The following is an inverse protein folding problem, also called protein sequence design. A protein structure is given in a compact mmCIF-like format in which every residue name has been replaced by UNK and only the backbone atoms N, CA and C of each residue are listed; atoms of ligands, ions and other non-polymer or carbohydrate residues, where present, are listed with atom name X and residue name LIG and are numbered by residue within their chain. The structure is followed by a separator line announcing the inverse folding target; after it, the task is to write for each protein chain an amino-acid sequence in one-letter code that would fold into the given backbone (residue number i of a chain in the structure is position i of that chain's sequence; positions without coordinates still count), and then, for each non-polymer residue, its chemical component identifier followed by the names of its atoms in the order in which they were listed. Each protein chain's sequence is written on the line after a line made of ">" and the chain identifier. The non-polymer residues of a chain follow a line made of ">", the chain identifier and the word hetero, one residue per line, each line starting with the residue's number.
data_IF_534071243637
#
_entry.id   IF_534071243637
#
_cell.length_a   1.000
_cell.length_b   1.000
_cell.length_c   1.000
_cell.angle_alpha   90.00
_cell.angle_beta   90.00
_cell.angle_gamma   90.00
#
_symmetry.space_group_name_H-M   'P 1'
#
loop_
_entity.id
_entity.type
_entity.pdbx_description
1 polymer ?
#
# COMPACT_ATOMS: atom_id res chain seq x y z
N UNK A 1 -6.50 -36.06 5.94
CA UNK A 1 -7.60 -35.31 6.46
C UNK A 1 -7.49 -33.73 6.36
N UNK A 2 -7.83 -32.78 5.31
CA UNK A 2 -7.26 -31.76 5.50
C UNK A 2 -8.39 -31.42 5.98
N UNK A 3 -8.20 -30.46 7.55
CA UNK A 3 -9.08 -29.47 8.41
C UNK A 3 -9.96 -28.23 7.08
N UNK A 4 -11.27 -28.96 6.95
CA UNK A 4 -12.24 -28.10 6.12
C UNK A 4 -12.18 -26.98 6.70
N UNK A 5 -11.25 -25.61 6.01
CA UNK A 5 -11.74 -24.20 7.15
C UNK A 5 -13.12 -23.99 7.22
N UNK A 6 -13.21 -23.23 7.89
CA UNK A 6 -14.73 -22.79 8.39
C UNK A 6 -14.68 -21.09 7.95
N UNK A 7 -16.07 -20.56 7.40
CA UNK A 7 -15.97 -19.33 6.92
C UNK A 7 -15.33 -17.86 8.19
N UNK A 8 -15.26 -18.62 8.97
CA UNK A 8 -14.67 -17.52 9.97
C UNK A 8 -13.01 -17.64 9.67
N UNK A 9 -12.39 -18.70 9.90
CA UNK A 9 -11.25 -18.81 9.17
C UNK A 9 -10.63 -18.40 7.97
N UNK A 10 -11.55 -18.21 7.31
CA UNK A 10 -11.31 -17.56 5.92
C UNK A 10 -11.09 -16.08 5.60
N UNK A 11 -12.26 -15.61 6.49
CA UNK A 11 -12.42 -14.12 6.69
C UNK A 11 -10.99 -13.80 7.77
N UNK A 12 -10.34 -14.48 8.74
CA UNK A 12 -9.52 -14.17 9.61
C UNK A 12 -7.96 -14.11 8.47
N UNK A 13 -8.27 -14.93 7.76
CA UNK A 13 -7.34 -15.16 6.91
C UNK A 13 -6.91 -14.28 5.51
N UNK A 14 -8.21 -13.65 5.29
CA UNK A 14 -8.25 -12.42 4.25
C UNK A 14 -7.59 -11.42 5.15
N UNK A 15 -8.47 -11.18 6.50
CA UNK A 15 -7.66 -9.57 7.17
C UNK A 15 -5.98 -10.20 7.50
N UNK A 16 -5.95 -10.91 7.89
CA UNK A 16 -4.30 -11.41 7.82
C UNK A 16 -3.65 -10.82 6.50
N UNK A 17 -3.87 -11.51 5.64
CA UNK A 17 -3.06 -11.10 4.23
C UNK A 17 -3.19 -9.71 4.01
N UNK A 18 -4.49 -9.06 4.36
CA UNK A 18 -4.69 -7.26 4.14
C UNK A 18 -3.67 -6.86 4.83
N UNK A 19 -3.21 -7.07 6.18
CA UNK A 19 -2.19 -6.66 6.92
C UNK A 19 -0.57 -6.65 6.26
N UNK A 20 -0.48 -8.10 6.06
CA UNK A 20 0.63 -8.37 5.38
C UNK A 20 1.08 -7.65 4.20
N UNK A 21 0.02 -7.61 3.26
CA UNK A 21 -0.24 -6.62 2.15
C UNK A 21 0.38 -5.96 2.32
N UNK A 22 -0.55 -5.01 2.95
CA UNK A 22 -0.15 -3.41 3.57
C UNK A 22 0.99 -3.19 3.83
N UNK A 23 1.55 -3.80 4.83
CA UNK A 23 2.53 -3.72 6.00
C UNK A 23 4.15 -3.66 4.75
N UNK A 24 3.51 -5.16 3.93
CA UNK A 24 4.88 -5.20 2.75
C UNK A 24 4.74 -4.04 1.85
N UNK A 25 3.60 -3.20 0.84
CA UNK A 25 3.66 -2.04 0.43
C UNK A 25 4.32 -1.01 0.78
N UNK A 26 4.07 -0.58 1.93
CA UNK A 26 4.10 0.76 2.76
C UNK A 26 5.91 0.62 3.11
N UNK A 27 6.32 -0.54 3.44
CA UNK A 27 7.68 -0.84 3.71
C UNK A 27 8.65 -0.45 2.16
N UNK A 28 8.22 -1.23 1.11
CA UNK A 28 8.90 -0.86 0.10
C UNK A 28 8.84 0.96 -0.58
N UNK A 29 7.17 1.29 -0.09
CA UNK A 29 7.34 2.69 -0.17
C UNK A 29 8.48 3.81 0.83
N UNK A 30 8.28 2.83 2.07
CA UNK A 30 9.45 4.09 2.61
C UNK A 30 10.89 3.54 2.27
N UNK A 31 11.43 2.45 1.76
CA UNK A 31 12.54 2.36 1.35
C UNK A 31 12.86 3.11 0.40
N UNK A 32 11.68 2.99 -0.86
CA UNK A 32 11.79 3.98 -2.02
C UNK A 32 11.95 5.98 -2.15
N UNK A 33 11.51 5.87 -0.66
CA UNK A 33 11.66 7.78 -0.69
C UNK A 33 12.66 7.82 0.10
N UNK A 34 13.10 6.63 1.05
CA UNK A 34 14.66 7.20 1.53
C UNK A 34 15.56 7.13 0.42
N UNK A 35 15.41 6.74 -0.44
CA UNK A 35 16.24 6.71 -1.53
C UNK A 35 16.38 7.54 -2.38
N UNK A 36 14.89 8.53 -2.75
CA UNK A 36 14.33 9.89 -3.15
C UNK A 36 15.41 10.77 -2.29
N UNK A 37 15.18 10.45 -0.88
CA UNK A 37 15.73 11.53 -0.43
C UNK A 37 17.16 11.32 -0.25
N UNK A 38 17.88 10.23 -0.43
CA UNK A 38 19.19 10.59 -0.56
C UNK A 38 19.46 11.36 -1.90
N UNK A 39 19.40 11.08 -2.59
CA UNK A 39 19.55 11.11 -4.04
C UNK A 39 19.32 12.79 -3.78
N UNK A 40 18.13 13.64 -3.31
CA UNK A 40 18.11 14.80 -3.37
C UNK A 40 19.01 15.94 -2.80
N UNK A 41 18.84 14.72 -1.46
CA UNK A 41 20.36 15.81 -0.70
C UNK A 41 21.44 15.59 -1.35
N UNK A 42 21.80 14.52 -1.86
CA UNK A 42 23.07 14.76 -2.48
C UNK A 42 23.26 15.76 -3.68
N UNK A 43 22.05 15.88 -4.54
CA UNK A 43 21.91 16.69 -5.37
C UNK A 43 22.24 18.19 -5.23
N UNK A 44 21.83 18.39 -3.78
CA UNK A 44 21.56 19.80 -3.45
C UNK A 44 22.80 20.05 -2.68
N UNK A 45 23.90 19.21 -2.03
CA UNK A 45 25.16 19.19 -2.07
C UNK A 45 26.01 19.62 -2.96
N UNK A 46 26.20 18.71 -3.74
CA UNK A 46 26.62 18.88 -5.41
C UNK A 46 26.54 19.94 -5.87
N UNK A 47 25.01 20.89 -5.66
CA UNK A 47 24.89 21.88 -6.27
C UNK A 47 25.19 23.21 -5.00
N UNK A 48 24.95 23.01 -3.80
CA UNK A 48 26.00 23.91 -3.04
C UNK A 48 27.23 24.19 -3.14
N UNK A 49 28.32 23.20 -3.40
CA UNK A 49 29.49 22.76 -3.31
C UNK A 49 29.70 23.50 -4.80
N UNK A 50 29.35 23.42 -5.59
CA UNK A 50 29.65 23.95 -7.35
C UNK A 50 29.20 25.27 -7.33
N UNK A 51 28.31 25.59 -6.25
CA UNK A 51 28.21 27.69 -5.88
C UNK A 51 29.26 27.93 -5.26
N UNK A 52 29.60 27.34 -4.23
CA UNK A 52 30.64 27.60 -3.78
C UNK A 52 32.16 27.63 -4.45
N UNK A 53 32.57 26.57 -4.58
CA UNK A 53 33.41 27.02 -5.93
C UNK A 53 33.60 28.21 -6.66
N UNK A 54 32.37 28.14 -7.34
CA UNK A 54 32.60 29.75 -8.06
C UNK A 54 32.85 30.83 -7.08
N UNK A 55 31.83 31.20 -5.99
CA UNK A 55 32.28 32.30 -5.11
C UNK A 55 34.13 31.96 -5.11
N UNK A 56 34.36 30.78 -4.58
CA UNK A 56 35.71 31.32 -4.47
C UNK A 56 36.57 31.06 -5.18
N UNK A 57 36.38 30.91 -6.81
CA UNK A 57 37.02 31.03 -7.98
C UNK A 57 36.94 32.52 -8.28
N UNK A 58 35.64 33.21 -7.89
CA UNK A 58 35.55 34.44 -8.70
C UNK A 58 36.23 35.75 -7.37
N UNK A 59 36.27 35.08 -6.15
CA UNK A 59 37.15 36.17 -5.17
C UNK A 59 38.95 35.98 -5.53
N UNK A 60 39.63 34.45 -5.87
CA UNK A 60 40.36 34.32 -6.22
C UNK A 60 41.10 35.12 -7.51
N UNK A 61 40.21 35.31 -8.54
CA UNK A 61 40.10 36.01 -9.56
C UNK A 61 40.23 37.31 -9.45
N UNK A 62 39.81 38.36 -8.54
CA UNK A 62 39.85 39.43 -8.24
C UNK A 62 41.10 39.64 -7.65
N UNK A 63 42.01 38.81 -6.86
CA UNK A 63 42.96 38.60 -6.10
C UNK A 63 44.10 38.69 -7.14
N UNK A 64 44.26 37.93 -8.10
CA UNK A 64 44.99 37.98 -8.97
C UNK A 64 45.16 39.27 -9.33
N UNK A 65 44.19 39.82 -9.81
CA UNK A 65 44.10 41.62 -10.38
C UNK A 65 45.12 42.48 -9.55
N UNK A 66 44.87 42.64 -8.42
CA UNK A 66 45.48 43.27 -7.02
C UNK A 66 46.87 42.81 -6.96
N UNK A 67 47.19 41.49 -7.17
CA UNK A 67 48.30 41.43 -7.13
C UNK A 67 49.52 41.73 -7.91
N UNK A 68 49.59 42.44 -9.02
CA UNK A 68 50.09 43.25 -9.79
C UNK A 68 51.37 44.53 -8.73
N UNK A 69 49.61 45.06 -8.85
CA UNK A 69 49.91 46.07 -8.01
C UNK A 69 50.77 46.07 -6.82
N UNK A 70 50.57 44.75 -5.91
CA UNK A 70 51.24 44.26 -4.74
C UNK A 70 53.01 44.11 -5.13
N UNK A 71 52.95 42.88 -6.07
CA UNK A 71 54.62 43.11 -5.98
C UNK A 71 55.25 43.83 -6.80
N UNK A 72 54.64 44.97 -7.42
CA UNK A 72 55.46 45.99 -8.16
C UNK A 72 55.75 47.07 -6.58
N UNK A 73 54.86 47.02 -5.53
CA UNK A 73 55.49 47.61 -4.69
C UNK A 73 56.29 47.03 -3.43
N UNK A 74 56.33 45.79 -3.23
CA UNK A 74 57.20 44.76 -2.67
C UNK A 74 58.70 45.06 -3.52
N UNK A 75 58.82 44.76 -4.75
CA UNK A 75 60.03 45.16 -5.49
C UNK A 75 61.00 46.73 -5.57
N UNK A 76 60.00 46.96 -4.94
CA UNK A 76 60.78 48.55 -4.39
C UNK A 76 60.13 49.48 -5.50
N UNK A 77 59.50 49.42 -6.50
CA UNK A 77 58.79 50.23 -7.21
C UNK A 77 57.64 51.44 -6.33
N UNK A 78 57.79 52.65 -6.81
CA UNK A 78 57.36 53.83 -6.49
C UNK A 78 56.08 53.88 -7.41
N UNK A 79 54.95 53.77 -6.95
CA UNK A 79 53.86 54.18 -7.83
C UNK A 79 53.01 55.32 -7.59
N UNK A 80 53.46 56.08 -8.80
CA UNK A 80 52.66 57.66 -9.21
C UNK A 80 51.25 57.78 -9.83
N UNK A 81 50.34 58.41 -9.59
CA UNK A 81 49.40 58.43 -9.67
C UNK A 81 49.04 57.99 -11.01
N UNK A 82 49.63 58.74 -12.13
CA UNK A 82 49.02 58.51 -13.55
C UNK A 82 49.48 56.76 -13.88
N UNK A 83 50.74 56.41 -13.45
CA UNK A 83 51.37 54.99 -13.69
C UNK A 83 49.82 54.08 -12.57
N UNK A 84 49.33 54.70 -11.75
CA UNK A 84 48.24 53.86 -10.80
C UNK A 84 47.39 53.92 -12.07
N UNK A 85 46.89 55.06 -12.19
CA UNK A 85 45.59 55.30 -12.71
C UNK A 85 45.54 54.17 -14.09
N UNK A 86 47.10 53.97 -14.86
CA UNK A 86 46.77 53.18 -16.50
C UNK A 86 46.89 51.73 -15.72
N UNK A 87 47.67 51.58 -14.53
CA UNK A 87 47.70 49.91 -14.48
C UNK A 87 46.15 49.62 -13.85
N UNK A 88 45.58 50.33 -13.16
CA UNK A 88 44.35 50.11 -12.50
C UNK A 88 43.52 49.90 -13.66
N UNK A 89 43.34 51.26 -14.50
CA UNK A 89 42.46 51.14 -15.89
C UNK A 89 42.90 49.74 -16.47
N UNK A 90 43.62 49.01 -16.43
CA UNK A 90 43.70 47.65 -17.52
C UNK A 90 43.32 46.30 -16.11
N UNK A 91 42.69 47.15 -15.08
CA UNK A 91 42.49 45.70 -14.25
C UNK A 91 40.83 45.74 -13.67
N UNK A 92 40.45 46.77 -14.45
CA UNK A 92 38.94 46.86 -14.58
C UNK A 92 38.02 45.54 -15.49
N UNK A 93 37.31 44.64 -15.05
CA UNK A 93 36.81 43.65 -14.92
C UNK A 93 35.23 44.12 -16.38
N UNK A 94 35.33 43.50 -17.24
CA UNK A 94 34.30 43.35 -17.67
C UNK A 94 32.59 43.53 -17.34
N UNK A 95 32.46 43.11 -16.07
CA UNK A 95 31.12 43.05 -15.82
C UNK A 95 30.98 44.05 -14.85
N UNK A 96 31.83 45.17 -14.34
CA UNK A 96 31.98 46.27 -13.50
C UNK A 96 31.64 45.88 -11.91
N UNK A 97 31.98 44.49 -11.46
CA UNK A 97 32.14 44.46 -10.16
C UNK A 97 33.29 44.94 -9.49
N UNK A 98 34.21 45.24 -10.00
CA UNK A 98 35.27 46.19 -9.41
C UNK A 98 34.69 47.52 -9.39
N UNK A 99 34.58 48.25 -8.66
CA UNK A 99 34.16 49.40 -8.63
C UNK A 99 35.09 50.47 -8.48
N UNK A 100 36.29 50.25 -7.84
CA UNK A 100 37.12 51.15 -7.18
C UNK A 100 38.33 50.28 -7.75
N UNK A 101 39.80 50.74 -7.50
CA UNK A 101 40.98 50.03 -6.59
C UNK A 101 41.37 51.15 -5.82
N UNK A 102 42.06 51.35 -4.82
CA UNK A 102 42.81 52.14 -3.80
C UNK A 102 43.75 51.11 -3.62
N UNK A 103 44.96 52.41 -3.18
CA UNK A 103 46.45 52.32 -2.61
C UNK A 103 46.19 53.00 -0.89
N UNK A 104 46.69 52.49 0.12
CA UNK A 104 46.05 52.64 1.18
C UNK A 104 47.80 52.62 2.19
N UNK A 105 48.64 53.80 1.95
CA UNK A 105 49.76 53.60 2.18
C UNK A 105 49.80 53.99 4.03
N UNK A 106 50.62 52.90 4.46
CA UNK A 106 50.03 53.16 6.49
C UNK A 106 48.67 53.00 6.62
N UNK A 107 47.69 52.26 5.95
CA UNK A 107 46.23 52.05 5.78
C UNK A 107 45.59 53.61 5.90
N UNK A 108 46.39 54.64 5.37
CA UNK A 108 45.07 55.60 4.70
C UNK A 108 45.50 55.92 2.81
N UNK A 109 44.05 55.82 2.59
CA UNK A 109 44.01 55.55 1.51
C UNK A 109 44.70 57.09 0.69
N UNK A 110 45.45 56.53 -0.57
CA UNK A 110 46.77 58.09 -1.32
C UNK A 110 46.03 57.89 -2.68
N UNK A 111 45.78 56.95 -3.25
CA UNK A 111 45.24 56.84 -4.63
C UNK A 111 43.99 56.19 -4.71
N UNK A 112 43.10 56.38 -5.53
CA UNK A 112 42.10 56.20 -5.97
C UNK A 112 41.53 55.63 -7.53
N UNK A 113 42.01 54.73 -7.98
CA UNK A 113 40.95 54.54 -9.28
C UNK A 113 39.74 53.45 -9.38
N UNK A 114 38.84 54.68 -10.69
CA UNK A 114 38.58 56.21 -10.82
C UNK A 114 38.09 56.46 -10.11
N UNK A 115 39.21 57.85 -9.66
CA UNK A 115 39.09 58.89 -8.93
C UNK A 115 37.21 59.60 -8.86
N UNK A 116 36.68 59.78 -10.34
CA UNK A 116 35.10 60.22 -10.42
C UNK A 116 34.27 59.52 -9.57
N UNK A 117 33.40 59.97 -8.80
CA UNK A 117 32.39 59.21 -7.62
C UNK A 117 33.24 58.32 -6.45
N UNK A 118 34.74 58.02 -6.60
CA UNK A 118 35.20 57.70 -5.12
C UNK A 118 36.02 58.86 -4.25
N UNK A 119 35.92 59.84 -4.57
CA UNK A 119 36.59 60.94 -4.10
C UNK A 119 36.71 61.41 -2.45
N UNK A 120 35.47 60.50 -1.67
CA UNK A 120 35.36 60.69 -0.20
C UNK A 120 36.28 59.56 0.51
N UNK A 121 36.52 58.54 -0.52
CA UNK A 121 37.49 57.61 0.18
C UNK A 121 39.20 58.28 0.29
N UNK A 122 39.67 59.02 -0.43
CA UNK A 122 40.46 59.48 -0.11
C UNK A 122 41.08 60.22 0.95
N UNK A 123 41.92 59.97 1.60
CA UNK A 123 42.49 60.20 2.86
C UNK A 123 41.57 59.24 4.63
N UNK A 124 40.51 58.63 4.13
CA UNK A 124 40.38 57.55 4.69
C UNK A 124 41.43 56.50 5.53
N UNK A 125 41.23 56.85 7.02
CA UNK A 125 42.11 55.48 7.68
C UNK A 125 41.62 54.18 7.92
N UNK A 126 41.67 53.54 7.03
CA UNK A 126 40.89 52.25 7.27
C UNK A 126 41.53 51.20 8.18
N UNK A 127 42.94 51.51 9.26
CA UNK A 127 42.85 50.79 10.27
C UNK A 127 41.82 51.41 12.00
N UNK A 128 41.82 52.51 11.46
CA UNK A 128 41.00 53.45 12.62
C UNK A 128 39.40 53.36 11.92
N UNK A 129 38.85 53.50 10.51
CA UNK A 129 37.48 53.04 10.28
C UNK A 129 36.62 52.34 10.84
N UNK A 130 35.76 53.04 12.11
CA UNK A 130 34.56 52.04 12.72
C UNK A 130 34.04 50.63 11.96
N UNK A 131 33.86 50.70 10.98
CA UNK A 131 33.26 49.45 9.76
C UNK A 131 34.34 48.95 9.07
N UNK A 132 35.44 49.13 9.29
CA UNK A 132 36.31 48.63 8.28
C UNK A 132 37.48 48.09 8.92
N UNK A 133 37.98 48.72 10.27
CA UNK A 133 39.44 48.81 10.76
C UNK A 133 39.44 46.94 11.30
N UNK A 134 38.97 46.25 11.51
CA UNK A 134 38.79 45.38 11.65
C UNK A 134 39.60 44.34 11.21
N UNK A 135 38.65 43.89 9.91
CA UNK A 135 38.99 42.88 8.95
C UNK A 135 40.46 43.72 8.16
N UNK A 136 40.42 45.02 8.26
CA UNK A 136 41.97 45.49 7.62
C UNK A 136 43.01 45.43 8.90
N UNK A 137 42.91 45.24 9.95
CA UNK A 137 44.23 45.20 11.05
C UNK A 137 44.35 43.19 10.99
N UNK A 138 43.08 42.87 10.86
CA UNK A 138 43.28 41.05 10.53
C UNK A 138 43.97 40.86 9.52
N UNK A 139 43.88 41.19 8.35
CA UNK A 139 44.94 41.38 7.07
C UNK A 139 46.29 42.10 7.35
N UNK A 140 46.68 42.98 7.69
CA UNK A 140 47.63 43.29 8.32
C UNK A 140 48.65 42.68 9.45
N UNK A 141 48.03 41.58 10.15
CA UNK A 141 48.49 40.76 11.29
C UNK A 141 48.53 39.18 10.97
N UNK A 142 47.51 38.88 9.86
CA UNK A 142 47.85 37.28 9.23
C UNK A 142 49.08 37.63 7.95
N UNK A 143 48.93 38.70 7.01
CA UNK A 143 49.51 38.83 6.06
C UNK A 143 48.81 38.28 4.95
N UNK A 144 47.88 37.92 4.88
CA UNK A 144 46.55 37.30 4.11
C UNK A 144 45.09 38.15 4.20
N UNK A 145 44.72 38.50 2.45
CA UNK A 145 44.03 39.61 2.02
C UNK A 145 42.24 38.86 3.60
N UNK A 146 41.95 40.14 3.49
CA UNK A 146 40.30 39.79 3.94
C UNK A 146 39.56 40.49 3.15
N UNK A 147 38.22 40.36 3.68
CA UNK A 147 36.95 40.77 2.51
C UNK A 147 35.94 41.67 4.32
N UNK A 148 35.93 42.78 4.03
CA UNK A 148 35.35 43.47 4.83
C UNK A 148 33.80 44.38 4.04
N UNK A 149 32.85 43.61 4.81
CA UNK A 149 30.79 44.14 4.57
C UNK A 149 30.78 42.64 4.37
N UNK A 150 29.46 42.61 3.69
CA UNK A 150 28.90 43.87 3.07
C UNK A 150 28.59 44.61 3.69
N UNK A 151 28.39 46.36 3.27
CA UNK A 151 27.81 47.08 4.22
C UNK A 151 27.73 48.95 3.08
N UNK A 152 26.57 49.39 3.45
CA UNK A 152 27.26 50.83 2.51
C UNK A 152 28.43 51.89 2.29
N UNK A 153 28.93 51.75 1.09
CA UNK A 153 30.09 52.01 0.96
C UNK A 153 29.93 54.04 1.04
N UNK A 154 30.94 54.70 1.34
CA UNK A 154 31.12 55.50 1.14
C UNK A 154 30.57 56.96 0.06
N UNK A 155 30.62 56.07 -0.97
CA UNK A 155 30.06 56.91 -2.30
C UNK A 155 29.10 56.03 -2.78
N UNK A 156 28.06 55.67 -1.88
CA UNK A 156 26.71 55.01 -1.79
C UNK A 156 26.88 52.93 -2.13
N UNK A 157 25.77 53.23 -2.49
CA UNK A 157 25.35 51.40 -2.53
C UNK A 157 25.80 50.62 -1.71
N UNK A 158 25.81 49.42 -2.53
CA UNK A 158 26.25 47.83 -0.89
C UNK A 158 27.53 47.87 -1.47
N UNK A 159 28.59 47.87 -0.84
CA UNK A 159 30.25 46.83 -1.59
C UNK A 159 30.62 46.26 -0.52
N UNK A 160 31.39 45.86 -1.09
CA UNK A 160 32.26 44.41 0.06
C UNK A 160 33.52 45.65 -0.13
N UNK A 161 34.83 45.34 0.83
CA UNK A 161 36.29 45.86 0.27
C UNK A 161 36.99 44.69 0.71
N UNK A 162 37.86 44.51 -0.72
CA UNK A 162 39.12 42.88 -0.26
C UNK A 162 40.40 44.14 0.07
N UNK A 163 41.17 43.42 1.41
CA UNK A 163 42.03 44.11 1.77
C UNK A 163 43.43 43.34 1.98
N UNK A 164 44.06 43.65 0.58
CA UNK A 164 45.38 42.47 0.47
C UNK A 164 46.83 43.61 1.00
N UNK A 165 47.00 43.36 2.11
CA UNK A 165 48.00 43.51 2.83
C UNK A 165 49.55 43.23 1.73
N UNK A 166 50.26 44.92 1.62
CA UNK A 166 51.71 45.06 1.18
C UNK A 166 52.44 45.06 2.10
N UNK A 167 53.93 44.16 2.33
CA UNK A 167 55.21 44.36 2.91
C UNK A 167 56.13 44.40 2.30
N UNK A 168 57.28 45.44 2.46
CA UNK A 168 58.12 45.59 1.56
C UNK A 168 59.28 45.63 2.87
N UNK A 169 60.45 45.04 2.07
CA UNK A 169 61.45 44.83 3.00
C UNK A 169 62.93 45.27 2.79
N UNK A 170 63.27 45.86 4.53
CA UNK A 170 64.36 46.76 4.08
C UNK A 170 65.87 46.11 3.71
N UNK A 171 66.88 46.73 4.11
CA UNK A 171 68.29 46.54 3.49
C UNK A 171 68.76 45.34 4.33
N UNK A 172 68.12 45.22 5.59
CA UNK A 172 68.52 44.13 6.62
C UNK A 172 67.85 43.11 6.15
N UNK A 173 66.35 42.95 5.85
CA UNK A 173 65.76 42.04 5.15
C UNK A 173 64.71 41.37 6.29
N UNK A 174 64.00 43.01 7.06
CA UNK A 174 63.15 42.93 8.12
C UNK A 174 61.79 43.22 7.21
N UNK A 175 60.72 42.72 7.22
CA UNK A 175 59.56 42.76 6.85
C UNK A 175 58.55 43.94 7.42
N UNK A 176 58.17 45.19 6.57
CA UNK A 176 57.37 46.06 7.30
C UNK A 176 56.26 46.47 6.39
N UNK A 177 55.12 46.53 7.21
CA UNK A 177 54.29 46.67 6.50
C UNK A 177 54.23 48.09 5.90
N UNK A 178 53.86 48.03 4.53
CA UNK A 178 53.74 49.04 4.12
C UNK A 178 52.64 49.79 3.34
N UNK A 179 51.28 48.86 3.94
CA UNK A 179 49.90 49.65 3.90
C UNK A 179 49.10 48.29 2.30
N UNK A 180 47.81 48.69 2.11
CA UNK A 180 47.04 47.84 1.17
C UNK A 180 46.99 48.09 0.14
N UNK A 181 46.90 46.96 -0.69
CA UNK A 181 46.07 47.36 -2.20
C UNK A 181 44.28 47.11 -2.03
N UNK A 182 43.24 47.60 -2.11
CA UNK A 182 42.07 47.65 -1.58
C UNK A 182 41.40 47.59 -3.15
N UNK A 183 40.48 46.39 -3.24
CA UNK A 183 39.41 45.99 -4.21
C UNK A 183 38.76 46.46 -3.62
N UNK A 184 37.22 47.80 -4.30
CA UNK A 184 36.18 47.65 -3.58
C UNK A 184 35.21 47.23 -4.41
N UNK A 185 34.13 45.81 -4.41
CA UNK A 185 33.29 45.75 -5.39
C UNK A 185 31.86 45.94 -4.77
N UNK A 186 31.39 46.00 -5.74
CA UNK A 186 30.01 46.12 -6.05
C UNK A 186 29.22 45.05 -5.71
N UNK A 187 28.78 44.99 -4.35
CA UNK A 187 27.82 43.56 -4.14
C UNK A 187 26.71 43.30 -5.49
N UNK A 188 25.86 44.09 -5.74
CA UNK A 188 24.88 43.80 -6.10
C UNK A 188 25.59 42.77 -7.78
N UNK A 189 26.50 43.67 -8.32
CA UNK A 189 27.16 42.60 -9.86
C UNK A 189 27.47 41.35 -8.99
N UNK A 190 28.57 41.51 -7.73
CA UNK A 190 28.85 40.24 -7.47
C UNK A 190 28.55 39.38 -7.48
N UNK A 191 27.19 39.26 -6.64
CA UNK A 191 26.04 38.78 -6.01
C UNK A 191 25.59 37.26 -7.84
N UNK A 192 25.29 38.69 -8.73
CA UNK A 192 25.07 38.55 -10.29
C UNK A 192 26.08 37.54 -10.86
N UNK A 193 27.14 37.75 -10.61
CA UNK A 193 28.25 36.96 -11.61
C UNK A 193 28.17 35.38 -10.59
N UNK A 194 28.08 35.52 -9.53
CA UNK A 194 28.15 34.18 -9.07
C UNK A 194 26.96 33.59 -9.42
N UNK A 195 26.00 34.10 -9.88
CA UNK A 195 24.30 33.34 -10.18
C UNK A 195 24.20 32.67 -9.54
N UNK A 196 23.50 33.10 -8.14
CA UNK A 196 22.92 33.01 -6.81
C UNK A 196 21.48 32.07 -7.40
N UNK A 197 20.83 33.38 -8.75
CA UNK A 197 20.15 32.96 -8.93
C UNK A 197 19.20 32.19 -9.32
N UNK A 198 19.74 31.21 -10.43
CA UNK A 198 20.07 30.27 -10.95
C UNK A 198 19.80 29.07 -10.10
N UNK A 199 19.98 29.26 -8.49
CA UNK A 199 19.75 28.09 -7.11
C UNK A 199 17.98 28.42 -7.35
N UNK A 200 17.36 29.68 -7.33
CA UNK A 200 15.81 29.69 -6.65
C UNK A 200 15.01 29.07 -8.27
N UNK A 201 15.52 29.35 -9.18
CA UNK A 201 15.08 28.68 -10.77
C UNK A 201 15.20 27.28 -10.58
N UNK A 202 16.28 26.70 -10.29
CA UNK A 202 16.30 25.41 -9.91
C UNK A 202 15.56 25.07 -8.54
N UNK A 203 14.96 25.13 -7.60
CA UNK A 203 13.60 25.18 -7.20
C UNK A 203 14.34 25.08 -5.84
N UNK A 204 15.68 25.74 -5.50
CA UNK A 204 15.78 25.94 -3.96
C UNK A 204 15.73 26.85 -3.21
N UNK A 205 16.03 27.37 -2.51
CA UNK A 205 16.45 28.64 -1.21
C UNK A 205 17.63 28.65 -0.55
N UNK A 206 17.89 29.48 -0.32
CA UNK A 206 19.52 29.86 0.17
C UNK A 206 19.76 30.78 1.60
N UNK A 207 20.88 30.75 1.85
CA UNK A 207 21.17 32.05 2.46
C UNK A 207 22.99 31.68 2.68
N UNK A 208 23.61 32.95 2.22
CA UNK A 208 25.05 32.83 2.43
C UNK A 208 25.24 33.46 4.08
N UNK A 209 25.90 33.05 4.55
CA UNK A 209 25.84 34.07 5.66
C UNK A 209 27.29 33.63 6.67
N UNK A 210 28.02 34.44 7.39
CA UNK A 210 28.73 34.39 8.21
C UNK A 210 28.84 34.98 9.60
N UNK A 211 29.65 34.88 10.53
CA UNK A 211 29.86 35.31 11.88
C UNK A 211 30.71 36.51 12.19
N UNK A 212 29.99 37.34 12.59
CA UNK A 212 31.11 38.70 12.76
C UNK A 212 32.10 38.65 13.77
N UNK A 213 33.08 39.04 13.17
CA UNK A 213 34.73 38.47 13.96
C UNK A 213 34.64 39.84 15.39
N UNK A 214 33.58 41.18 14.88
CA UNK A 214 33.44 42.10 15.45
C UNK A 214 32.38 41.64 17.06
N UNK A 215 30.81 41.33 16.56
CA UNK A 215 30.27 41.15 17.77
C UNK A 215 29.79 39.43 17.61
N UNK A 216 30.48 38.80 17.02
CA UNK A 216 30.17 36.82 16.97
C UNK A 216 28.88 36.74 16.56
N UNK A 217 27.99 37.94 16.08
CA UNK A 217 26.61 37.96 15.39
C UNK A 217 26.46 37.36 14.25
N UNK A 218 25.68 36.38 13.64
CA UNK A 218 25.00 36.20 12.58
C UNK A 218 24.91 37.47 11.48
N UNK A 219 25.70 37.44 10.19
CA UNK A 219 25.39 38.25 9.22
C UNK A 219 25.15 37.94 8.24
N UNK A 220 23.78 37.96 7.57
CA UNK A 220 23.39 37.44 5.82
C UNK A 220 24.52 38.34 5.55
N UNK A 221 24.78 37.60 4.16
CA UNK A 221 25.67 38.02 3.01
C UNK A 221 24.62 38.05 2.28
N UNK A 222 23.75 37.02 1.55
CA UNK A 222 23.02 36.75 0.13
C UNK A 222 21.65 35.84 0.84
N UNK A 223 20.55 35.60 0.60
CA UNK A 223 20.04 34.96 0.90
C UNK A 223 18.42 35.07 -0.29
N UNK A 224 17.97 34.10 -0.46
CA UNK A 224 16.62 34.04 -0.98
C UNK A 224 15.68 33.49 -0.09
N UNK A 225 14.25 34.18 0.04
CA UNK A 225 13.30 33.51 1.04
C UNK A 225 13.64 33.26 2.35
N UNK A 226 12.72 32.43 3.14
CA UNK A 226 13.14 31.47 4.17
C UNK A 226 13.64 30.50 4.01
N UNK A 227 15.44 30.64 4.01
CA UNK A 227 16.36 29.42 3.83
C UNK A 227 16.79 28.52 5.41
N UNK A 228 16.24 29.60 6.52
CA UNK A 228 16.70 28.71 7.33
C UNK A 228 15.53 27.32 8.04
N UNK A 229 16.48 26.41 7.80
CA UNK A 229 15.33 25.20 8.04
C UNK A 229 16.38 24.56 8.79
N UNK A 230 15.97 23.44 9.81
CA UNK A 230 16.72 22.63 10.12
C UNK A 230 17.16 21.73 9.58
N UNK A 231 16.89 21.31 8.41
CA UNK A 231 16.77 20.37 7.81
C UNK A 231 18.08 20.53 6.02
N UNK A 232 18.71 22.21 6.19
CA UNK A 232 19.46 22.10 5.59
C UNK A 232 20.53 21.78 5.23
N UNK A 233 21.21 21.65 3.79
CA UNK A 233 22.24 21.03 3.87
C UNK A 233 23.53 22.67 3.72
N UNK A 234 24.36 22.58 4.32
CA UNK A 234 25.35 23.39 4.68
C UNK A 234 26.75 23.15 4.38
N UNK A 235 27.01 24.04 3.09
CA UNK A 235 28.54 23.65 3.11
C UNK A 235 29.44 25.15 3.43
N UNK A 236 30.60 24.82 3.77
CA UNK A 236 31.63 26.11 3.98
C UNK A 236 31.89 26.82 3.10
N UNK A 237 32.74 27.57 3.09
CA UNK A 237 33.50 28.28 1.92
C UNK A 237 34.79 29.19 2.97
N UNK A 238 35.73 28.54 3.12
CA UNK A 238 36.75 28.96 4.01
C UNK A 238 37.12 29.93 2.54
N UNK A 239 37.25 31.29 3.30
CA UNK A 239 38.18 32.45 2.57
C UNK A 239 39.09 32.94 3.51
N UNK A 240 40.68 33.78 3.30
CA UNK A 240 41.20 34.00 4.06
C UNK A 240 40.68 34.90 5.01
N UNK A 241 41.30 34.49 6.23
CA UNK A 241 40.85 35.22 7.92
C UNK A 241 39.39 35.22 7.90
N UNK A 242 38.47 33.83 7.27
CA UNK A 242 37.17 33.69 7.51
C UNK A 242 36.20 32.90 7.24
N UNK A 243 35.43 32.64 7.33
CA UNK A 243 34.19 31.15 7.09
C UNK A 243 33.17 31.36 6.61
N UNK A 244 32.26 31.67 5.62
CA UNK A 244 31.39 31.36 5.01
C UNK A 244 30.09 30.60 5.10
N UNK A 245 28.90 30.16 5.94
CA UNK A 245 28.41 29.17 5.46
C UNK A 245 27.10 29.40 4.33
N UNK A 246 27.02 28.50 3.71
CA UNK A 246 26.09 28.20 2.98
C UNK A 246 25.22 27.14 2.72
N UNK A 247 23.63 27.63 3.12
CA UNK A 247 22.73 26.80 3.28
C UNK A 247 22.15 27.07 2.29
N UNK A 248 21.49 25.63 1.67
CA UNK A 248 20.52 25.40 0.58
C UNK A 248 19.60 24.46 0.81
N UNK A 249 18.12 24.51 0.75
CA UNK A 249 16.85 24.13 0.81
C UNK A 249 16.21 24.31 -0.08
N UNK A 250 15.41 22.32 -0.64
CA UNK A 250 14.04 22.95 -1.59
C UNK A 250 12.91 23.84 -1.05
N UNK A 251 12.71 24.70 -2.13
CA UNK A 251 11.49 25.78 -1.82
C UNK A 251 10.44 24.83 -1.42
N UNK A 252 10.28 23.58 -1.30
CA UNK A 252 8.82 22.66 -1.35
C UNK A 252 9.36 21.55 -0.08
N UNK A 253 10.68 21.97 0.50
CA UNK A 253 10.69 21.05 1.36
C UNK A 253 11.70 19.85 0.42
N UNK A 254 12.04 18.39 1.44
CA UNK A 254 12.95 17.36 0.68
C UNK A 254 11.72 16.27 0.09
N UNK A 255 10.42 16.17 0.86
CA UNK A 255 9.09 15.32 0.47
C UNK A 255 8.28 16.68 0.15
N UNK A 256 7.71 15.81 -0.46
CA UNK A 256 6.35 16.26 -0.83
C UNK A 256 5.34 15.54 0.09
N UNK A 257 4.42 16.71 0.76
CA UNK A 257 3.10 15.37 1.39
C UNK A 257 2.54 14.99 0.83
N UNK A 258 1.79 15.05 -0.68
CA UNK A 258 1.04 15.06 -1.29
C UNK A 258 1.71 13.48 -2.03
N UNK A 259 3.04 13.12 -2.22
CA UNK A 259 3.25 12.43 -2.75
C UNK A 259 3.49 11.00 -1.52
N UNK A 260 3.78 11.25 -0.35
CA UNK A 260 3.78 10.99 0.62
C UNK A 260 2.03 9.90 1.02
N UNK A 261 0.85 11.27 0.89
CA UNK A 261 -0.59 10.34 1.11
C UNK A 261 -0.73 9.88 -0.08
N UNK A 262 -0.51 10.21 -1.42
CA UNK A 262 -0.79 9.39 -2.24
C UNK A 262 -0.11 7.64 -2.66
N UNK A 263 0.84 7.68 -1.60
CA UNK A 263 1.72 6.38 -1.54
C UNK A 263 0.87 4.98 -0.78
N UNK A 264 0.28 6.27 -0.06
CA UNK A 264 -0.13 5.71 1.23
C UNK A 264 -1.77 5.19 0.95
N UNK A 265 -2.18 5.67 0.20
CA UNK A 265 -3.53 5.58 -0.26
C UNK A 265 -3.66 4.36 -1.30
N UNK A 266 -2.54 3.98 -2.27
CA UNK A 266 -2.09 3.41 -2.96
C UNK A 266 -1.93 2.45 -2.49
N UNK A 267 -1.36 1.79 -1.66
CA UNK A 267 -0.97 0.44 -0.13
C UNK A 267 -2.19 0.34 -0.10
N UNK A 268 -2.94 1.36 0.47
CA UNK A 268 -4.41 0.71 1.42
C UNK A 268 -5.45 0.25 -0.50
N UNK A 269 -5.75 0.82 -1.31
CA UNK A 269 -6.15 0.14 -2.45
C UNK A 269 -6.08 -1.07 -2.68
N UNK A 270 -4.22 -1.53 -2.97
CA UNK A 270 -3.80 -2.35 -3.56
C UNK A 270 -4.23 -3.68 -2.37
N UNK A 271 -4.18 -3.69 -0.87
CA UNK A 271 -3.88 -4.39 -0.08
C UNK A 271 -5.80 -4.76 -0.39
N UNK A 272 -6.52 -3.90 -0.11
CA UNK A 272 -8.18 -4.21 0.14
C UNK A 272 -8.13 -5.02 -1.18
N UNK A 273 -8.03 -4.50 -2.29
CA UNK A 273 -8.04 -5.82 -3.57
C UNK A 273 -7.61 -7.09 -3.25
N UNK A 274 -6.46 -6.88 -2.81
CA UNK A 274 -5.40 -8.38 -2.82
C UNK A 274 -6.61 -9.43 -1.82
N UNK A 275 -7.39 -8.35 -0.55
CA UNK A 275 -7.25 -9.28 0.61
C UNK A 275 -8.98 -9.44 0.12
N UNK A 276 -9.79 -9.18 -0.66
CA UNK A 276 -11.00 -9.09 -1.71
C UNK A 276 -11.41 -10.44 -2.77
N UNK A 277 -10.00 -9.94 -3.05
CA UNK A 277 -9.74 -11.49 -4.21
C UNK A 277 -9.53 -12.61 -3.34
N UNK A 278 -8.67 -12.66 -2.60
CA UNK A 278 -8.75 -14.02 -1.75
C UNK A 278 -9.70 -14.59 -1.12
N UNK A 279 -10.89 -13.14 -0.52
CA UNK A 279 -12.36 -13.82 0.22
C UNK A 279 -12.86 -14.45 -0.95
N UNK A 280 -13.22 -13.64 -1.89
CA UNK A 280 -13.82 -14.11 -3.15
C UNK A 280 -13.28 -15.49 -3.59
N UNK A 281 -12.25 -15.82 -3.66
CA UNK A 281 -11.44 -16.84 -4.33
C UNK A 281 -11.93 -18.54 -3.07
N UNK A 282 -11.83 -17.97 -2.36
CA UNK A 282 -11.92 -18.99 -1.19
C UNK A 282 -13.22 -19.41 -0.60
N UNK A 283 -14.31 -18.24 -0.57
CA UNK A 283 -15.51 -18.29 -0.65
C UNK A 283 -16.52 -19.08 -1.97
N UNK A 284 -15.34 -19.05 -2.91
CA UNK A 284 -15.99 -20.10 -4.10
C UNK A 284 -16.19 -21.24 -3.52
N UNK A 285 -14.45 -21.21 -3.48
CA UNK A 285 -14.48 -22.84 -3.07
C UNK A 285 -14.69 -23.80 -1.71
N UNK A 286 -15.06 -23.02 -1.07
CA UNK A 286 -15.64 -23.28 -0.04
C UNK A 286 -17.54 -23.81 -0.49
N UNK A 287 -18.03 -23.40 -0.95
CA UNK A 287 -19.43 -23.36 -1.93
C UNK A 287 -19.39 -24.64 -2.78
N UNK A 288 -18.31 -24.15 -3.45
CA UNK A 288 -18.25 -25.34 -4.02
C UNK A 288 -18.33 -26.67 -3.66
N UNK A 289 -17.24 -26.90 -2.58
CA UNK A 289 -17.16 -27.93 -1.66
C UNK A 289 -18.21 -28.46 -0.87
N UNK A 290 -18.96 -27.42 -0.56
CA UNK A 290 -20.90 -27.64 0.25
C UNK A 290 -21.26 -28.00 -1.00
N UNK A 291 -21.61 -27.85 -1.97
CA UNK A 291 -22.60 -28.14 -3.48
C UNK A 291 -21.69 -29.78 -3.99
N UNK A 292 -20.68 -29.90 -4.07
CA UNK A 292 -20.25 -31.20 -4.26
C UNK A 292 -21.02 -32.23 -3.29
N UNK A 293 -21.07 -32.06 -1.89
CA UNK A 293 -20.97 -32.66 -0.89
C UNK A 293 -23.09 -33.08 -1.28
N UNK A 294 -23.38 -32.12 -1.28
CA UNK A 294 -24.97 -32.14 -1.12
C UNK A 294 -25.53 -32.98 -2.39
N UNK A 295 -24.74 -32.69 -3.77
CA UNK A 295 -24.98 -33.39 -4.98
C UNK A 295 -24.84 -35.01 -4.80
N UNK A 296 -23.29 -35.11 -3.78
CA UNK A 296 -22.71 -36.51 -3.38
C UNK A 296 -24.02 -37.47 -2.90
N UNK A 297 -24.72 -36.84 -1.77
CA UNK A 297 -25.50 -37.17 -0.96
C UNK A 297 -27.10 -37.54 -1.87
N UNK A 298 -27.29 -36.43 -2.22
CA UNK A 298 -28.51 -36.67 -3.32
C UNK A 298 -28.60 -37.79 -4.27
N UNK A 299 -27.33 -37.62 -4.80
CA UNK A 299 -26.98 -39.20 -5.87
C UNK A 299 -26.85 -40.32 -5.34
N UNK A 300 -26.38 -40.85 -3.88
CA UNK A 300 -26.91 -41.43 -3.12
C UNK A 300 -27.80 -41.78 -2.78
N UNK A 301 -28.89 -40.97 -1.80
CA UNK A 301 -30.07 -41.34 -1.90
C UNK A 301 -31.14 -42.03 -3.28
N UNK A 302 -30.85 -41.07 -4.27
CA UNK A 302 -31.78 -41.20 -5.34
C UNK A 302 -31.20 -43.02 -6.04
N UNK A 303 -29.93 -43.24 -5.51
CA UNK A 303 -29.42 -44.84 -5.67
C UNK A 303 -30.10 -45.96 -5.39
N UNK A 304 -29.68 -45.50 -4.08
CA UNK A 304 -30.63 -46.64 -3.12
C UNK A 304 -32.12 -46.83 -3.13
N UNK A 305 -33.19 -45.39 -3.61
CA UNK A 305 -34.41 -45.70 -4.25
C UNK A 305 -34.28 -46.77 -5.25
N UNK A 306 -33.72 -46.15 -6.69
CA UNK A 306 -33.79 -46.67 -7.61
C UNK A 306 -33.29 -48.32 -7.26
N UNK A 307 -32.28 -48.91 -6.41
CA UNK A 307 -31.67 -50.04 -6.25
C UNK A 307 -32.84 -50.71 -5.29
N UNK A 308 -33.98 -50.02 -4.44
CA UNK A 308 -34.95 -50.43 -3.80
C UNK A 308 -36.18 -50.95 -4.45
N UNK A 309 -36.40 -50.56 -5.30
CA UNK A 309 -37.47 -50.35 -6.28
C UNK A 309 -37.15 -51.59 -7.96
N UNK A 310 -35.98 -51.51 -8.07
CA UNK A 310 -35.29 -52.64 -8.91
C UNK A 310 -36.08 -54.28 -7.92
N UNK A 311 -34.91 -54.11 -7.08
CA UNK A 311 -35.67 -55.33 -6.10
C UNK A 311 -37.19 -55.38 -5.57
N UNK A 312 -37.71 -54.70 -5.54
CA UNK A 312 -39.44 -55.11 -5.36
C UNK A 312 -39.94 -55.41 -6.95
N UNK A 313 -39.82 -54.89 -7.80
CA UNK A 313 -40.08 -55.45 -9.08
C UNK A 313 -39.64 -56.95 -9.20
N UNK A 314 -38.36 -57.53 -9.23
CA UNK A 314 -37.98 -58.39 -9.29
C UNK A 314 -38.40 -59.49 -8.23
N UNK A 315 -38.81 -59.04 -6.68
CA UNK A 315 -39.28 -60.17 -6.48
C UNK A 315 -41.28 -60.28 -6.73
N UNK A 316 -41.71 -59.23 -6.93
CA UNK A 316 -43.40 -59.13 -7.50
C UNK A 316 -43.40 -60.26 -8.68
N UNK A 317 -42.12 -60.02 -9.69
CA UNK A 317 -41.96 -60.53 -10.54
C UNK A 317 -41.93 -62.01 -10.31
N UNK A 318 -41.25 -62.69 -9.58
CA UNK A 318 -41.11 -64.41 -8.84
C UNK A 318 -42.37 -64.37 -8.27
N UNK A 319 -42.91 -63.58 -7.31
CA UNK A 319 -44.31 -64.11 -6.86
C UNK A 319 -45.67 -64.23 -7.40
N UNK A 320 -45.73 -63.17 -8.85
CA UNK A 320 -47.04 -63.55 -9.60
C UNK A 320 -46.74 -64.76 -10.55
N UNK A 321 -45.03 -65.26 -10.54
CA UNK A 321 -44.56 -65.96 -11.92
C UNK A 321 -45.47 -67.39 -10.97
N UNK A 322 -45.23 -67.73 -9.36
CA UNK A 322 -45.19 -69.15 -8.75
C UNK A 322 -46.75 -69.71 -8.77
N UNK A 323 -47.67 -68.57 -8.43
CA UNK A 323 -49.25 -69.18 -8.67
C UNK A 323 -49.56 -68.92 -10.15
N UNK A 324 -48.93 -68.44 -11.12
CA UNK A 324 -49.58 -68.43 -12.96
C UNK A 324 -49.21 -69.99 -13.02
N UNK A 325 -47.96 -70.40 -12.60
CA UNK A 325 -46.93 -71.95 -12.79
C UNK A 325 -48.39 -72.75 -12.59
N UNK A 326 -48.83 -72.46 -11.51
CA UNK A 326 -49.65 -73.55 -11.16
C UNK A 326 -50.58 -73.63 -11.07
N UNK A 327 -51.50 -72.43 -11.83
CA UNK A 327 -53.07 -72.48 -12.15
C UNK A 327 -52.45 -73.35 -13.63
N UNK A 328 -51.67 -72.81 -14.53
CA UNK A 328 -51.25 -73.82 -15.89
C UNK A 328 -51.08 -75.31 -15.52
N UNK A 329 -50.48 -75.80 -14.43
CA UNK A 329 -49.72 -76.68 -14.11
C UNK A 329 -50.96 -77.65 -13.94
N UNK A 330 -51.95 -76.87 -12.76
CA UNK A 330 -52.90 -78.17 -12.16
C UNK A 330 -54.11 -77.68 -13.50
N UNK A 331 -54.39 -76.57 -14.70
CA UNK A 331 -55.07 -76.76 -15.72
C UNK A 331 -54.60 -77.68 -16.58
N UNK A 332 -53.43 -78.21 -16.91
CA UNK A 332 -52.85 -79.40 -17.80
C UNK A 332 -53.50 -80.95 -17.18
N UNK A 333 -53.30 -80.81 -15.43
CA UNK A 333 -53.34 -81.85 -14.91
C UNK A 333 -55.07 -82.09 -14.75
N UNK A 334 -55.46 -81.37 -14.86
CA UNK A 334 -57.07 -81.43 -14.96
C UNK A 334 -57.43 -82.01 -16.03
N UNK A 335 -56.92 -81.20 -17.79
CA UNK A 335 -57.49 -81.83 -18.70
C UNK A 335 -57.04 -83.14 -18.78
N UNK A 336 -55.90 -83.83 -18.14
CA UNK A 336 -55.88 -85.52 -18.68
C UNK A 336 -56.53 -86.14 -17.78
N UNK A 337 -56.80 -85.88 -16.41
CA UNK A 337 -57.61 -86.63 -15.53
C UNK A 337 -59.26 -86.14 -15.09
N UNK A 338 -59.70 -85.02 -16.67
CA UNK A 338 -61.38 -84.82 -16.32
C UNK A 338 -62.50 -86.18 -16.20
N UNK A 339 -62.07 -86.67 -16.11
CA UNK A 339 -63.40 -88.32 -16.17
C UNK A 339 -62.90 -88.83 -15.16
N UNK A 340 -61.65 -88.29 -13.75
CA UNK A 340 -61.65 -88.78 -12.74
C UNK A 340 -62.28 -87.17 -11.79
N UNK A 341 -63.39 -87.58 -11.27
CA UNK A 341 -64.48 -86.82 -10.68
C UNK A 341 -63.70 -86.13 -9.46
N UNK A 342 -62.84 -87.21 -8.44
CA UNK A 342 -62.14 -86.86 -7.26
C UNK A 342 -61.31 -85.49 -7.33
N UNK A 343 -60.55 -85.60 -8.43
CA UNK A 343 -59.14 -85.45 -8.99
C UNK A 343 -59.08 -84.09 -9.87
N UNK A 344 -60.38 -84.10 -10.77
CA UNK A 344 -60.71 -82.99 -11.29
C UNK A 344 -61.10 -82.18 -10.36
N UNK A 345 -61.99 -82.34 -9.40
CA UNK A 345 -62.83 -81.64 -7.87
C UNK A 345 -61.40 -80.77 -7.62
N UNK A 346 -60.70 -81.23 -7.27
CA UNK A 346 -59.29 -81.11 -6.09
C UNK A 346 -58.66 -79.97 -6.69
N UNK A 347 -57.88 -80.31 -8.54
CA UNK A 347 -57.40 -79.10 -9.40
C UNK A 347 -58.37 -77.86 -9.68
N UNK A 348 -59.70 -77.91 -9.46
CA UNK A 348 -60.36 -76.74 -9.72
C UNK A 348 -59.96 -76.02 -8.54
N UNK A 349 -60.09 -76.53 -7.14
CA UNK A 349 -60.03 -76.10 -5.84
C UNK A 349 -58.51 -75.38 -5.84
N UNK A 350 -57.45 -76.27 -6.50
CA UNK A 350 -56.39 -75.45 -6.62
C UNK A 350 -55.78 -74.51 -7.29
N UNK A 351 -56.92 -74.38 -8.63
CA UNK A 351 -56.91 -73.28 -9.87
C UNK A 351 -57.67 -72.19 -9.02
N UNK A 352 -58.51 -72.22 -8.46
CA UNK A 352 -59.28 -71.09 -8.22
C UNK A 352 -57.90 -71.09 -6.59
N UNK A 353 -57.61 -71.48 -5.83
CA UNK A 353 -57.04 -70.70 -4.66
C UNK A 353 -55.66 -69.68 -5.81
N UNK A 354 -55.27 -70.33 -6.62
CA UNK A 354 -53.67 -69.79 -7.05
C UNK A 354 -54.11 -68.45 -7.69
N UNK A 355 -55.76 -68.93 -8.77
CA UNK A 355 -56.16 -67.65 -9.01
C UNK A 355 -56.64 -66.36 -8.11
N UNK A 356 -56.80 -67.03 -7.09
CA UNK A 356 -57.69 -65.86 -5.79
C UNK A 356 -56.30 -65.21 -5.47
N UNK A 357 -55.43 -65.70 -5.09
CA UNK A 357 -54.00 -65.68 -4.57
C UNK A 357 -53.63 -64.57 -5.47
N UNK A 358 -53.61 -64.57 -7.13
CA UNK A 358 -52.77 -64.14 -7.78
C UNK A 358 -53.51 -62.51 -8.15
N UNK A 359 -54.93 -62.70 -7.63
CA UNK A 359 -55.65 -61.29 -8.08
C UNK A 359 -55.41 -60.37 -7.10
N UNK A 360 -54.98 -61.26 -5.68
CA UNK A 360 -54.58 -60.22 -4.36
C UNK A 360 -53.27 -59.35 -4.34
N UNK A 361 -52.33 -60.30 -5.40
CA UNK A 361 -50.93 -59.93 -5.65
C UNK A 361 -51.16 -58.71 -6.94
N UNK A 362 -51.93 -58.73 -7.40
CA UNK A 362 -51.87 -57.86 -8.59
C UNK A 362 -52.97 -56.59 -7.87
N UNK A 363 -53.77 -57.11 -6.87
CA UNK A 363 -54.46 -55.66 -6.43
C UNK A 363 -53.62 -54.80 -5.16
N UNK A 364 -52.70 -55.36 -4.68
CA UNK A 364 -51.31 -55.21 -3.74
C UNK A 364 -50.76 -54.08 -4.34
N UNK A 365 -49.93 -54.67 -5.62
CA UNK A 365 -49.09 -53.72 -6.59
C UNK A 365 -49.92 -52.37 -7.18
N UNK A 366 -50.82 -52.94 -7.30
CA UNK A 366 -51.42 -51.65 -7.80
C UNK A 366 -52.09 -50.27 -6.97
N UNK A 367 -52.23 -51.03 -5.69
CA UNK A 367 -52.21 -50.43 -4.32
C UNK A 367 -51.00 -49.42 -4.00
N UNK A 368 -49.72 -50.11 -4.08
CA UNK A 368 -48.53 -49.56 -3.82
C UNK A 368 -48.27 -48.54 -4.80
N UNK A 369 -48.75 -48.77 -5.96
CA UNK A 369 -48.48 -47.92 -7.17
C UNK A 369 -49.35 -46.31 -6.86
N UNK A 370 -50.49 -46.79 -6.73
CA UNK A 370 -51.10 -45.71 -6.06
C UNK A 370 -50.86 -44.41 -4.78
N UNK A 371 -49.88 -45.37 -3.68
CA UNK A 371 -49.59 -44.95 -2.64
C UNK A 371 -48.25 -43.91 -3.21
N UNK A 372 -47.44 -44.83 -4.10
CA UNK A 372 -45.93 -43.98 -4.58
C UNK A 372 -46.57 -43.11 -5.58
N UNK A 373 -47.66 -42.60 -5.73
CA UNK A 373 -48.02 -41.63 -6.79
C UNK A 373 -48.31 -40.98 -6.18
N UNK A 374 -48.93 -41.01 -5.30
CA UNK A 374 -49.91 -39.72 -4.01
C UNK A 374 -51.14 -39.87 -4.43
N UNK A 375 -52.12 -40.42 -5.22
CA UNK A 375 -52.96 -40.95 -5.64
C UNK A 375 -54.04 -41.63 -4.66
N UNK A 376 -53.36 -42.69 -3.51
CA UNK A 376 -54.04 -43.04 -2.69
C UNK A 376 -54.85 -42.12 -1.77
N UNK A 377 -56.25 -42.39 -1.52
CA UNK A 377 -56.77 -41.79 -0.63
C UNK A 377 -57.41 -42.02 0.31
N UNK A 378 -57.51 -41.66 1.40
CA UNK A 378 -58.49 -42.46 2.85
C UNK A 378 -59.54 -41.72 3.17
N UNK A 379 -61.30 -42.73 3.12
CA UNK A 379 -62.44 -42.48 3.43
C UNK A 379 -62.39 -42.34 4.65
N UNK A 380 -62.20 -41.30 5.54
CA UNK A 380 -62.52 -41.61 6.92
C UNK A 380 -63.68 -40.96 6.48
N UNK A 381 -64.29 -41.50 7.50
CA UNK A 381 -66.00 -41.64 7.93
C UNK A 381 -65.96 -41.60 9.82
N UNK A 382 -67.24 -41.36 9.68
CA UNK A 382 -67.82 -41.54 11.18
C UNK A 382 -68.03 -42.93 11.24
N UNK A 383 -67.63 -43.65 12.13
CA UNK A 383 -68.64 -45.58 12.53
C UNK A 383 -67.87 -45.70 13.69
N UNK A 384 -68.77 -46.85 14.15
CA UNK A 384 -68.56 -47.57 15.36
C UNK A 384 -67.57 -48.40 15.29
N UNK A 385 -66.42 -48.11 16.43
CA UNK A 385 -65.36 -49.44 16.73
C UNK A 385 -66.23 -50.53 17.49
N UNK A 386 -67.07 -50.26 17.89
CA UNK A 386 -67.59 -51.91 18.15
C UNK A 386 -68.22 -52.26 17.27
N UNK A 387 -68.82 -52.27 16.22
CA UNK A 387 -69.18 -52.75 14.90
C UNK A 387 -68.27 -53.18 13.89
N UNK A 388 -67.00 -52.45 14.14
CA UNK A 388 -66.17 -52.98 13.15
C UNK A 388 -65.17 -53.90 14.10
N UNK A 389 -65.39 -53.84 15.05
CA UNK A 389 -64.47 -55.38 16.48
C UNK A 389 -65.55 -56.33 15.88
N UNK A 390 -66.69 -56.17 16.20
CA UNK A 390 -67.80 -57.34 15.76
C UNK A 390 -67.74 -57.83 14.09
N UNK A 391 -67.72 -57.25 13.20
CA UNK A 391 -67.71 -57.46 11.77
C UNK A 391 -66.02 -58.19 11.76
N UNK A 392 -65.19 -58.31 12.30
CA UNK A 392 -64.03 -58.80 12.40
C UNK A 392 -64.34 -60.57 13.34
N UNK A 393 -64.74 -60.41 13.96
CA UNK A 393 -64.97 -61.34 14.86
C UNK A 393 -65.80 -62.37 14.33
N UNK A 394 -66.79 -61.89 14.13
CA UNK A 394 -67.46 -62.79 13.14
C UNK A 394 -67.06 -63.53 11.57
N UNK A 395 -65.91 -63.19 11.38
CA UNK A 395 -64.88 -63.74 9.98
C UNK A 395 -64.35 -65.05 10.86
N UNK A 396 -63.36 -64.71 11.84
CA UNK A 396 -62.90 -65.72 12.58
C UNK A 396 -63.65 -66.81 13.09
N UNK A 397 -65.10 -66.56 13.76
CA UNK A 397 -65.92 -66.99 14.40
C UNK A 397 -66.12 -68.62 13.40
N UNK A 398 -66.34 -69.14 12.32
CA UNK A 398 -66.29 -70.39 11.66
C UNK A 398 -64.95 -71.05 11.66
N UNK A 399 -63.88 -70.34 11.59
CA UNK A 399 -62.58 -71.10 11.82
C UNK A 399 -62.48 -71.52 13.32
N UNK A 400 -62.73 -70.65 13.99
CA UNK A 400 -62.39 -70.84 15.52
C UNK A 400 -63.08 -71.93 15.83
N UNK A 401 -64.29 -72.33 15.74
CA UNK A 401 -65.53 -73.29 15.99
C UNK A 401 -65.00 -74.70 15.17
N UNK A 402 -64.64 -74.73 13.60
CA UNK A 402 -63.41 -75.71 13.42
C UNK A 402 -62.67 -76.02 13.58
N UNK A 403 -61.78 -75.29 14.36
CA UNK A 403 -60.85 -75.74 14.77
C UNK A 403 -60.86 -76.06 16.84
N UNK A 404 -62.39 -75.95 17.14
CA UNK A 404 -62.50 -76.01 18.44
C UNK A 404 -61.92 -75.21 19.82
N UNK A 405 -61.32 -73.77 19.53
CA UNK A 405 -60.40 -72.85 20.05
C UNK A 405 -61.69 -71.81 20.57
N UNK A 406 -61.64 -71.49 21.87
CA UNK A 406 -61.63 -70.33 22.36
C UNK A 406 -61.09 -69.08 22.36
N UNK A 407 -61.88 -67.79 21.61
CA UNK A 407 -61.39 -66.79 21.55
C UNK A 407 -62.28 -65.59 22.31
N UNK A 408 -61.40 -65.01 22.96
CA UNK A 408 -62.21 -63.72 24.18
C UNK A 408 -61.43 -62.54 23.59
N UNK A 409 -62.04 -61.72 23.47
CA UNK A 409 -61.99 -60.20 22.68
C UNK A 409 -62.47 -59.10 24.15
N UNK A 410 -61.59 -58.46 24.25
CA UNK A 410 -62.25 -57.55 25.37
C UNK A 410 -61.80 -55.86 24.66
N UNK A 411 -63.20 -55.28 24.94
CA UNK A 411 -63.67 -54.06 24.52
C UNK A 411 -63.37 -53.15 25.56
N UNK A 412 -62.55 -52.37 25.99
CA UNK A 412 -62.47 -51.52 26.84
C UNK A 412 -62.33 -49.57 26.28
N UNK A 413 -63.23 -49.75 25.28
CA UNK A 413 -62.97 -48.25 24.77
C UNK A 413 -64.10 -47.51 25.23
N UNK A 414 -63.93 -46.43 25.90
CA UNK A 414 -64.91 -45.35 26.80
C UNK A 414 -65.75 -44.77 25.06
N UNK A 415 -65.70 -44.74 24.04
CA UNK A 415 -66.19 -43.93 23.17
C UNK A 415 -66.13 -45.01 21.91
N UNK A 416 -67.22 -45.36 21.86
CA UNK A 416 -67.76 -45.85 20.30
C UNK A 416 -67.07 -45.47 19.20
N UNK A 417 -67.08 -43.85 18.75
CA UNK A 417 -67.48 -43.56 17.61
C UNK A 417 -65.81 -42.84 17.14
N UNK A 418 -65.27 -43.37 16.13
CA UNK A 418 -63.74 -42.79 15.51
C UNK A 418 -64.54 -42.78 14.16
N UNK A 419 -63.09 -41.79 13.86
CA UNK A 419 -62.95 -41.06 12.57
C UNK A 419 -61.89 -41.85 12.22
N UNK A 420 -62.36 -42.76 11.14
CA UNK A 420 -61.51 -43.72 10.38
C UNK A 420 -62.18 -44.33 8.43
N UNK A 421 -60.96 -44.90 8.13
CA UNK A 421 -61.10 -45.32 7.06
C UNK A 421 -61.88 -47.02 7.16
N UNK A 422 -63.00 -47.93 7.54
CA UNK A 422 -63.42 -49.00 7.77
C UNK A 422 -62.98 -49.61 7.09
N UNK A 423 -63.05 -49.94 6.10
CA UNK A 423 -62.27 -50.88 4.97
C UNK A 423 -60.52 -50.37 5.17
N UNK A 424 -59.95 -49.62 5.11
CA UNK A 424 -58.21 -49.59 5.57
C UNK A 424 -57.98 -50.50 7.40
N UNK A 425 -58.59 -50.04 7.57
CA UNK A 425 -58.49 -50.69 9.14
C UNK A 425 -58.95 -51.83 9.40
N UNK A 426 -60.26 -52.71 8.43
CA UNK A 426 -60.52 -54.06 8.62
C UNK A 426 -59.44 -54.86 7.71
N UNK A 427 -58.97 -53.78 6.44
CA UNK A 427 -57.83 -54.70 6.15
C UNK A 427 -56.64 -55.26 6.16
N UNK A 428 -55.86 -53.89 7.46
CA UNK A 428 -54.96 -54.00 8.31
C UNK A 428 -54.88 -54.96 9.71
N UNK A 429 -56.23 -55.47 10.31
CA UNK A 429 -56.60 -56.27 10.77
C UNK A 429 -57.06 -57.69 10.77
N UNK A 430 -57.37 -57.78 9.57
CA UNK A 430 -57.21 -58.93 9.14
C UNK A 430 -55.75 -59.86 8.33
N UNK A 431 -55.26 -59.14 7.95
CA UNK A 431 -53.92 -59.29 7.43
C UNK A 431 -52.58 -59.84 8.37
#
# INVERSE_FOLDING_TARGET
>A
MKTKLTQKQIRFQALLLFFITFFLVELCAVFLYQNQLKEAKLKADYTAQTTIGRVKSQLNHYLAESNLMKHMIEAGYTVNDEEFSVLSSLMQDDQNVIKAHELAKDGIVTLIYPMSGNEAALGLNMLEHPARKQEARLAKESGEYTIAGPFELQQGDIGALLFDPIYTTDANGDQTFWGFSILVLDWESFLNEIELDTLEEAGYTYELWKISPATGEHVSIAHSGNSRRSDAIEVLCTVPNDTWHFEIVPKNGWLSPLQVFVSFALGLILSLLASIGFLQFQMRRYKDEIHAAELEKAVQEAQSANEAKTRFLFNMSHDIRTPMNAIIGFSDLLEKHIDEKDRAVDYIAKIKSSSSFLLSLINYVLEMARIESGKASLKIELGSYSELINSLNAVFEPSLKSKNLSYLCYNTVEHDAILCDRTKIREILLN
#
